data_IF_167325077762
#
_entry.id   IF_167325077762
#
_cell.length_a   1.000
_cell.length_b   1.000
_cell.length_c   1.000
_cell.angle_alpha   90.00
_cell.angle_beta   90.00
_cell.angle_gamma   90.00
#
_symmetry.space_group_name_H-M   'P 1'
#
loop_
_entity.id
_entity.type
_entity.pdbx_description
1 polymer ?
#
# COMPACT_ATOMS: atom_id res chain seq x y z
N UNK A 1 -7.23 -28.94 29.72
CA UNK A 1 -6.27 -28.10 29.52
C UNK A 1 -5.55 -28.07 27.98
N UNK A 2 -5.14 -29.57 27.67
CA UNK A 2 -4.51 -29.78 26.55
C UNK A 2 -5.44 -29.47 25.59
N UNK A 3 -6.90 -30.14 25.72
CA UNK A 3 -7.90 -30.15 24.30
C UNK A 3 -7.89 -28.21 23.67
N UNK A 4 -7.96 -27.34 24.51
CA UNK A 4 -8.39 -26.54 24.60
C UNK A 4 -6.89 -25.48 23.53
N UNK A 5 -6.24 -25.66 24.02
CA UNK A 5 -4.40 -25.77 23.62
C UNK A 5 -4.66 -26.08 21.95
N UNK A 6 -4.88 -27.72 22.10
CA UNK A 6 -4.64 -27.82 20.61
C UNK A 6 -5.70 -27.17 19.45
N UNK A 7 -7.41 -27.29 19.80
CA UNK A 7 -7.70 -26.69 19.32
C UNK A 7 -7.95 -25.06 18.47
N UNK A 8 -6.87 -24.40 19.77
CA UNK A 8 -6.64 -22.93 19.56
C UNK A 8 -5.46 -22.84 18.19
N UNK A 9 -4.73 -24.13 18.49
CA UNK A 9 -3.22 -24.14 17.25
C UNK A 9 -3.76 -23.95 16.12
N UNK A 10 -5.16 -25.36 15.87
CA UNK A 10 -5.53 -26.36 15.00
C UNK A 10 -6.64 -24.44 13.80
N UNK A 11 -7.08 -24.00 14.80
CA UNK A 11 -7.37 -22.24 14.55
C UNK A 11 -6.59 -21.61 13.86
N UNK A 12 -5.78 -21.20 14.64
CA UNK A 12 -4.43 -20.67 13.75
C UNK A 12 -3.99 -21.29 12.56
N UNK A 13 -3.53 -22.38 12.58
CA UNK A 13 -3.09 -23.12 11.16
C UNK A 13 -4.14 -22.77 10.00
N UNK A 14 -5.80 -23.26 10.27
CA UNK A 14 -6.28 -22.64 9.29
C UNK A 14 -6.31 -21.89 9.19
N UNK A 15 -6.45 -20.82 10.07
CA UNK A 15 -6.16 -19.26 9.54
C UNK A 15 -5.10 -18.63 8.85
N UNK A 16 -4.18 -19.61 9.32
CA UNK A 16 -2.76 -19.21 8.41
C UNK A 16 -2.34 -19.66 6.58
N UNK A 17 -3.75 -20.53 6.47
CA UNK A 17 -3.64 -21.23 5.22
C UNK A 17 -4.71 -20.84 4.79
N UNK A 18 -5.70 -20.17 5.25
CA UNK A 18 -6.47 -19.23 4.50
C UNK A 18 -5.89 -18.19 3.72
N UNK A 19 -5.16 -17.31 4.50
CA UNK A 19 -4.27 -16.03 3.96
C UNK A 19 -3.53 -16.65 3.22
N UNK A 20 -2.99 -17.47 3.15
CA UNK A 20 -1.85 -18.28 2.23
C UNK A 20 -2.39 -18.13 1.10
N UNK A 21 -3.78 -19.15 0.83
CA UNK A 21 -4.32 -19.20 0.07
C UNK A 21 -5.11 -18.12 -0.80
N UNK A 22 -5.74 -17.14 -0.22
CA UNK A 22 -5.64 -16.08 -0.89
C UNK A 22 -5.09 -14.75 -1.59
N UNK A 23 -3.59 -15.01 -0.95
CA UNK A 23 -2.71 -13.97 -1.14
C UNK A 23 -2.18 -15.27 -2.81
N UNK A 24 -1.89 -16.18 -2.54
CA UNK A 24 -0.76 -16.86 -3.56
C UNK A 24 -1.06 -16.63 -4.76
N UNK A 25 -2.27 -16.66 -5.34
CA UNK A 25 -2.37 -16.10 -6.34
C UNK A 25 -1.86 -14.62 -7.17
N UNK A 26 -2.25 -13.78 -6.34
CA UNK A 26 -1.58 -12.42 -6.75
C UNK A 26 0.22 -12.10 -6.56
N UNK A 27 0.84 -13.34 -5.41
CA UNK A 27 2.11 -13.48 -5.57
C UNK A 27 2.73 -14.33 -6.60
N UNK A 28 2.13 -15.26 -7.06
CA UNK A 28 2.08 -15.90 -8.25
C UNK A 28 2.19 -15.25 -9.72
N UNK A 29 1.55 -14.27 -9.63
CA UNK A 29 1.08 -13.63 -10.50
C UNK A 29 2.53 -12.44 -10.38
N UNK A 30 3.22 -11.81 -9.86
CA UNK A 30 4.00 -10.64 -9.44
C UNK A 30 5.38 -12.09 -9.86
N UNK A 31 5.57 -13.00 -9.06
CA UNK A 31 7.04 -13.38 -9.04
C UNK A 31 6.50 -13.94 -11.19
N UNK A 32 5.60 -14.53 -12.02
CA UNK A 32 5.36 -14.26 -13.03
C UNK A 32 6.20 -13.25 -14.12
N UNK A 33 5.51 -12.21 -13.84
CA UNK A 33 5.85 -11.00 -14.25
C UNK A 33 7.02 -9.98 -13.71
N UNK A 34 7.74 -10.61 -12.86
CA UNK A 34 9.28 -9.87 -12.00
C UNK A 34 10.35 -9.20 -12.98
N UNK A 35 9.98 -9.69 -14.13
CA UNK A 35 10.82 -8.83 -15.11
C UNK A 35 10.47 -7.74 -15.57
N UNK A 36 9.09 -7.97 -15.75
CA UNK A 36 8.26 -6.18 -16.27
C UNK A 36 7.82 -5.57 -15.34
N UNK A 37 8.33 -5.56 -13.75
CA UNK A 37 8.24 -4.79 -12.70
C UNK A 37 9.07 -3.79 -13.02
N UNK A 38 8.74 -2.67 -12.92
CA UNK A 38 9.21 -1.21 -13.16
C UNK A 38 10.08 -0.80 -11.39
N UNK A 39 9.28 -1.07 -10.28
CA UNK A 39 9.82 -0.50 -9.16
C UNK A 39 8.76 -0.82 -8.01
N UNK A 40 9.41 -1.52 -7.08
CA UNK A 40 8.73 -2.37 -5.65
C UNK A 40 9.18 -1.42 -4.96
N UNK A 41 8.22 -1.28 -3.67
CA UNK A 41 9.08 -1.27 -2.21
C UNK A 41 7.66 -1.50 -1.56
N UNK A 42 8.36 -2.18 -0.01
CA UNK A 42 7.54 -2.61 0.78
C UNK A 42 5.99 -3.23 0.63
N UNK A 43 6.42 -4.72 -0.03
CA UNK A 43 5.25 -5.14 -0.63
C UNK A 43 4.01 -4.58 -1.62
N UNK A 44 4.73 -3.02 -2.17
CA UNK A 44 3.94 -2.45 -3.02
C UNK A 44 4.79 -3.14 -4.99
N UNK A 45 4.35 -3.12 -5.74
CA UNK A 45 4.70 -3.69 -6.88
C UNK A 45 4.13 -2.87 -8.27
N UNK A 46 4.98 -1.87 -8.73
CA UNK A 46 4.78 -1.27 -9.89
C UNK A 46 5.23 -2.00 -10.88
N UNK A 47 3.70 -2.16 -12.09
CA UNK A 47 4.25 -2.25 -13.66
C UNK A 47 3.33 -1.51 -14.37
N UNK A 48 3.85 -1.36 -15.79
CA UNK A 48 3.45 -0.43 -16.78
C UNK A 48 1.70 -0.49 -16.81
N UNK A 49 0.92 -1.19 -16.79
CA UNK A 49 -0.36 -1.41 -16.86
C UNK A 49 -0.87 -1.67 -15.71
N UNK A 50 -0.53 -1.58 -14.39
CA UNK A 50 -0.57 -2.19 -13.19
C UNK A 50 -0.30 -1.52 -11.61
N UNK A 51 -0.92 -1.76 -10.61
CA UNK A 51 0.41 -1.50 -9.49
C UNK A 51 -0.30 -2.22 -8.49
N UNK A 52 0.56 -3.46 -7.46
CA UNK A 52 -0.23 -4.42 -6.87
C UNK A 52 0.26 -4.25 -5.69
N UNK A 53 -0.50 -4.99 -4.72
CA UNK A 53 -0.26 -4.96 -3.23
C UNK A 53 -0.31 -6.00 -2.76
N UNK A 54 1.23 -6.69 -2.28
CA UNK A 54 1.10 -8.08 -1.59
C UNK A 54 1.53 -7.88 -0.09
N UNK A 55 0.34 -7.84 0.67
CA UNK A 55 0.65 -7.49 1.83
C UNK A 55 1.66 -8.79 2.29
N UNK A 56 2.49 -8.67 3.94
CA UNK A 56 3.41 -9.03 4.45
C UNK A 56 2.13 -10.47 5.36
N UNK A 57 2.94 -10.97 5.25
CA UNK A 57 2.24 -12.79 5.91
C UNK A 57 1.56 -12.55 7.05
N UNK A 58 2.07 -11.78 8.08
CA UNK A 58 1.87 -10.93 9.66
C UNK A 58 0.37 -9.97 9.06
N UNK A 59 0.37 -9.03 8.19
CA UNK A 59 -0.79 -8.39 8.19
C UNK A 59 -2.46 -9.08 7.40
N UNK A 60 -3.34 -8.83 8.16
CA UNK A 60 -4.78 -9.31 7.89
C UNK A 60 -5.50 -8.80 6.75
N UNK A 61 -4.36 -8.55 5.69
CA UNK A 61 -4.67 -7.21 4.60
C UNK A 61 -4.70 -8.06 3.49
N UNK A 62 -5.80 -8.25 2.52
CA UNK A 62 -5.85 -8.52 1.29
C UNK A 62 -4.75 -8.40 0.17
N UNK A 63 -4.15 -9.00 -0.71
CA UNK A 63 -3.53 -8.86 -1.94
C UNK A 63 -4.23 -8.25 -2.63
N UNK A 64 -4.09 -6.90 -3.24
CA UNK A 64 -4.59 -6.23 -4.22
C UNK A 64 -4.16 -6.03 -5.26
N UNK A 65 -4.88 -6.04 -6.55
CA UNK A 65 -3.82 -5.51 -7.95
C UNK A 65 -5.40 -4.15 -8.13
N UNK A 66 -4.90 -3.40 -9.23
CA UNK A 66 -5.47 -1.61 -9.53
C UNK A 66 -4.75 -1.49 -10.97
N UNK A 67 -5.76 -0.95 -11.54
CA UNK A 67 -5.00 -0.42 -12.83
C UNK A 67 -4.14 0.63 -12.60
N UNK A 68 -3.22 1.19 -13.44
CA UNK A 68 -2.04 2.34 -12.65
C UNK A 68 -2.53 3.66 -13.27
N UNK A 69 -3.65 3.63 -14.12
CA UNK A 69 -4.19 4.82 -14.84
C UNK A 69 -4.78 5.73 -13.36
N UNK A 70 -4.39 7.02 -13.26
CA UNK A 70 -4.64 7.96 -12.44
C UNK A 70 -4.30 8.05 -10.82
N UNK A 71 -3.61 6.81 -10.79
CA UNK A 71 -2.50 6.31 -9.46
C UNK A 71 -2.04 7.33 -8.96
N UNK A 72 -1.58 7.89 -7.95
CA UNK A 72 -0.86 8.64 -7.52
C UNK A 72 0.27 8.12 -6.19
N UNK A 73 0.77 8.75 -5.60
CA UNK A 73 1.68 8.29 -4.48
C UNK A 73 2.30 9.43 -4.13
N UNK A 74 2.44 9.72 -2.52
CA UNK A 74 3.04 10.33 -1.37
C UNK A 74 3.48 9.92 -0.28
N UNK A 75 4.75 10.47 0.07
CA UNK A 75 5.31 10.04 1.30
C UNK A 75 4.85 10.77 2.78
N UNK A 76 4.43 10.35 3.77
CA UNK A 76 3.89 11.26 4.71
C UNK A 76 4.95 10.66 6.02
N UNK A 77 5.88 11.49 6.45
CA UNK A 77 6.86 11.50 7.62
C UNK A 77 6.61 12.22 8.60
N UNK A 78 5.36 12.88 9.00
CA UNK A 78 4.41 12.85 9.73
C UNK A 78 3.37 12.35 10.15
N UNK A 79 3.47 12.22 11.78
CA UNK A 79 2.51 11.10 12.72
C UNK A 79 1.14 11.52 12.09
N UNK A 80 0.41 11.67 11.07
CA UNK A 80 -0.37 12.02 10.22
C UNK A 80 -1.14 11.24 9.76
N UNK A 81 -1.43 9.93 9.30
CA UNK A 81 -1.86 9.06 9.37
C UNK A 81 -3.62 8.65 9.60
N UNK A 82 -3.91 9.25 10.89
CA UNK A 82 -5.30 9.38 11.33
C UNK A 82 -6.09 10.85 10.27
N UNK A 83 -5.89 11.27 9.75
CA UNK A 83 -6.12 12.51 9.01
C UNK A 83 -6.17 12.63 7.24
N UNK A 84 -6.15 11.69 7.09
CA UNK A 84 -6.15 11.73 5.50
C UNK A 84 -6.89 10.70 4.24
N UNK A 85 -8.18 10.56 5.11
CA UNK A 85 -9.83 9.50 4.86
C UNK A 85 -10.29 10.63 4.05
N UNK A 86 -10.33 11.88 3.99
CA UNK A 86 -11.83 12.64 4.19
C UNK A 86 -11.37 13.87 3.23
N UNK A 87 -10.34 14.42 2.14
CA UNK A 87 -9.67 15.89 2.64
C UNK A 87 -9.30 16.10 0.59
N UNK A 88 -9.72 14.82 0.12
CA UNK A 88 -9.33 15.33 -1.55
C UNK A 88 -10.73 14.86 -2.53
N UNK A 89 -11.75 15.28 -1.73
CA UNK A 89 -13.49 15.20 -2.66
C UNK A 89 -14.16 16.54 -2.04
N UNK A 90 -13.56 17.25 -1.67
CA UNK A 90 -13.79 18.44 -1.03
C UNK A 90 -13.16 19.57 -1.02
N UNK A 91 -12.97 20.22 -2.66
CA UNK A 91 -12.45 21.79 -2.45
C UNK A 91 -13.76 22.81 -1.93
N UNK A 92 -13.33 22.98 -0.45
CA UNK A 92 -13.88 24.11 0.10
C UNK A 92 -12.56 24.92 0.03
N UNK A 93 -12.88 26.23 -0.48
CA UNK A 93 -11.71 27.56 -0.16
C UNK A 93 -11.92 27.90 1.25
N UNK A 94 -10.91 27.50 2.06
CA UNK A 94 -11.52 28.77 3.22
C UNK A 94 -11.14 28.46 4.71
N UNK A 95 -10.23 27.37 4.95
CA UNK A 95 -9.61 26.86 6.06
C UNK A 95 -8.02 26.88 6.16
N UNK A 96 -7.73 27.99 6.73
CA UNK A 96 -6.61 28.18 7.29
C UNK A 96 -6.35 27.77 8.54
N UNK A 97 -5.73 26.11 8.85
CA UNK A 97 -5.55 25.54 10.38
C UNK A 97 -4.07 25.12 10.67
N UNK A 98 -3.83 25.97 11.41
CA UNK A 98 -2.48 25.46 11.98
C UNK A 98 -2.22 24.48 12.65
N UNK A 99 -1.96 23.29 12.04
CA UNK A 99 -1.72 21.90 12.43
C UNK A 99 -0.57 21.11 13.45
N UNK A 100 -0.44 21.48 14.76
CA UNK A 100 0.56 21.16 15.26
C UNK A 100 1.21 19.79 15.08
N UNK A 101 2.79 19.84 15.01
CA UNK A 101 3.56 18.94 14.01
C UNK A 101 4.44 17.95 15.63
N UNK A 102 3.61 16.53 15.37
CA UNK A 102 3.46 15.43 16.23
C UNK A 102 5.16 14.80 15.72
N UNK A 103 5.86 14.78 16.36
CA UNK A 103 7.16 13.35 15.77
C UNK A 103 6.87 12.15 16.10
N UNK A 104 6.73 11.24 15.69
CA UNK A 104 6.44 10.25 15.04
C UNK A 104 7.37 9.89 13.99
N UNK A 105 8.33 9.31 13.81
CA UNK A 105 9.21 8.87 12.99
C UNK A 105 9.10 7.79 12.26
N UNK A 106 8.07 7.82 11.88
CA UNK A 106 6.89 6.63 11.07
C UNK A 106 7.47 7.44 9.83
N UNK A 107 7.86 6.60 8.67
CA UNK A 107 7.36 6.99 7.60
C UNK A 107 6.26 6.47 6.54
N UNK A 108 5.12 6.86 6.02
CA UNK A 108 4.49 6.13 5.29
C UNK A 108 4.37 6.18 3.82
N UNK A 109 4.27 5.28 3.41
CA UNK A 109 4.29 5.30 1.51
C UNK A 109 2.51 5.61 1.49
N UNK A 110 1.84 6.12 1.06
CA UNK A 110 0.36 6.63 0.83
C UNK A 110 0.13 6.37 -0.90
N UNK A 111 -0.50 5.85 -1.25
CA UNK A 111 -0.60 5.65 -2.89
C UNK A 111 -2.48 5.63 -2.73
N UNK A 112 -2.97 6.54 -3.99
CA UNK A 112 -4.03 7.20 -4.04
C UNK A 112 -4.79 6.58 -5.59
N UNK A 113 -5.52 5.87 -5.37
CA UNK A 113 -5.78 5.73 -6.82
C UNK A 113 -7.42 5.88 -7.15
N UNK A 114 -7.73 6.07 -8.14
CA UNK A 114 -9.69 6.56 -8.54
C UNK A 114 -10.52 6.25 -7.23
N UNK A 115 -10.29 5.15 -7.01
CA UNK A 115 -11.41 4.29 -6.05
C UNK A 115 -10.83 3.51 -5.16
N UNK A 116 -9.36 3.63 -4.57
CA UNK A 116 -8.66 2.83 -3.79
C UNK A 116 -7.44 3.87 -3.38
N UNK A 117 -7.63 3.40 -1.66
CA UNK A 117 -5.91 4.03 -1.46
C UNK A 117 -5.13 2.87 -0.23
N UNK A 118 -4.01 3.45 -0.48
CA UNK A 118 -3.06 2.22 0.46
C UNK A 118 -1.86 2.92 0.91
N UNK A 119 -1.93 2.86 2.45
CA UNK A 119 -1.08 3.31 2.96
C UNK A 119 -0.19 2.33 3.52
N UNK A 120 1.36 1.85 3.43
CA UNK A 120 2.02 1.24 3.66
C UNK A 120 3.21 1.75 4.35
N UNK A 121 3.87 1.21 5.42
CA UNK A 121 4.83 1.61 6.68
C UNK A 121 6.16 1.41 5.71
N UNK A 122 7.02 2.33 5.67
CA UNK A 122 8.07 2.62 5.39
C UNK A 122 9.36 2.52 6.65
N UNK A 123 10.01 1.72 6.41
CA UNK A 123 11.14 2.12 6.81
C UNK A 123 12.14 3.57 6.89
N UNK A 124 12.59 4.02 7.86
CA UNK A 124 12.98 5.99 7.73
C UNK A 124 13.87 5.59 6.63
N UNK A 125 15.34 4.91 7.09
CA UNK A 125 16.02 4.51 6.53
C UNK A 125 16.23 4.51 4.80
N UNK A 126 14.84 4.16 4.32
CA UNK A 126 14.10 4.12 2.98
C UNK A 126 13.53 5.21 2.73
N UNK A 127 13.21 6.04 3.35
CA UNK A 127 12.25 7.32 2.77
C UNK A 127 13.00 8.01 1.60
N UNK A 128 14.25 8.05 1.57
CA UNK A 128 14.38 8.62 0.01
C UNK A 128 14.00 7.65 -0.67
N UNK A 129 14.47 6.57 -0.99
CA UNK A 129 13.87 5.64 -1.58
C UNK A 129 12.80 5.93 -1.81
N UNK A 130 11.49 5.90 -0.87
CA UNK A 130 10.08 5.65 -0.70
C UNK A 130 9.80 6.97 -1.86
N UNK A 131 10.32 8.33 -1.78
CA UNK A 131 9.53 9.41 -2.56
C UNK A 131 10.34 9.31 -4.15
N UNK A 132 11.12 8.57 -4.16
CA UNK A 132 11.61 8.57 -5.54
C UNK A 132 11.09 7.27 -6.05
N UNK A 133 9.65 5.71 -4.89
CA UNK A 133 8.98 5.23 -5.80
C UNK A 133 7.72 6.08 -6.00
N UNK A 134 7.37 6.59 -4.83
CA UNK A 134 6.49 7.50 -4.91
C UNK A 134 5.86 8.61 -6.58
N UNK A 135 7.15 9.17 -6.92
CA UNK A 135 7.25 10.06 -7.72
C UNK A 135 7.09 9.01 -8.97
N UNK A 136 7.55 7.85 -9.44
CA UNK A 136 7.36 6.93 -10.57
C UNK A 136 5.75 6.35 -10.61
N UNK A 137 5.40 6.36 -9.19
CA UNK A 137 3.45 5.87 -9.20
C UNK A 137 3.23 7.07 -9.68
N UNK A 138 3.57 7.76 -9.34
CA UNK A 138 2.68 9.40 -9.68
C UNK A 138 2.82 9.41 -11.27
N UNK A 139 4.27 9.27 -11.99
CA UNK A 139 4.69 9.70 -13.50
C UNK A 139 4.15 8.36 -14.41
N UNK A 140 4.14 7.51 -13.43
CA UNK A 140 3.21 6.04 -14.67
C UNK A 140 2.11 6.75 -14.77
N UNK A 141 1.18 6.76 -13.13
CA UNK A 141 -0.31 6.84 -13.05
C UNK A 141 -0.90 8.02 -14.43
N UNK A 142 0.07 8.91 -14.11
CA UNK A 142 -0.38 10.06 -15.03
C UNK A 142 -0.15 9.83 -16.93
N UNK A 143 0.76 9.53 -17.06
CA UNK A 143 1.15 8.19 -18.23
C UNK A 143 -0.31 7.81 -19.20
N UNK A 144 -0.36 6.99 -17.82
CA UNK A 144 -1.33 6.00 -18.31
C UNK A 144 -2.85 6.25 -18.22
N UNK A 145 -2.84 7.54 -17.65
CA UNK A 145 -4.39 8.23 -18.07
C UNK A 145 -3.68 9.09 -18.92
N UNK A 146 -3.25 9.65 -19.53
CA UNK A 146 -3.22 10.07 -21.02
C UNK A 146 -3.53 9.48 -22.11
N UNK A 147 -3.18 8.00 -22.05
CA UNK A 147 -2.89 7.24 -22.70
C UNK A 147 -4.61 6.16 -22.92
N UNK A 148 -5.21 7.17 -22.19
CA UNK A 148 -7.10 7.06 -22.57
C UNK A 148 -7.51 8.17 -22.90
#
# INVERSE_FOLDING_TARGET
MFDKLKRWSERQQAAAQDRLARTDPVRAWVERHKMERIAHLAGVHLFPDRIVRTPSLLADEKAEERPVAGVSASVDNTGGVSGRATLTRTAIPGAHGWQKKVDTRETWLVVDGPDFQWSVQVEQAKASQARAFAAQITTAGRKAAAAE
#
